data_IF_497930019946
#
_entry.id   IF_497930019946
#
_cell.length_a   1.000
_cell.length_b   1.000
_cell.length_c   1.000
_cell.angle_alpha   90.00
_cell.angle_beta   90.00
_cell.angle_gamma   90.00
#
_symmetry.space_group_name_H-M   'P 1'
#
loop_
_entity.id
_entity.type
_entity.pdbx_description
1 polymer ?
#
# COMPACT_ATOMS: atom_id res chain seq x y z
N UNK A 1 2.45 23.54 -31.77
CA UNK A 1 3.04 24.04 -30.28
C UNK A 1 2.61 22.75 -29.44
N UNK A 2 3.17 21.54 -29.54
CA UNK A 2 2.67 20.81 -28.42
C UNK A 2 3.29 19.35 -28.29
N UNK A 3 4.73 19.80 -27.96
CA UNK A 3 5.67 18.85 -27.84
C UNK A 3 6.34 18.61 -26.36
N UNK A 4 5.35 20.39 -25.62
CA UNK A 4 6.18 20.12 -24.06
C UNK A 4 5.06 19.68 -22.97
N UNK A 5 3.94 18.92 -23.07
CA UNK A 5 2.82 18.60 -22.31
C UNK A 5 3.18 16.98 -22.24
N UNK A 6 4.34 16.52 -23.25
CA UNK A 6 4.51 14.62 -22.73
C UNK A 6 5.77 14.26 -21.79
N UNK A 7 6.33 15.28 -21.68
CA UNK A 7 7.73 14.80 -20.67
C UNK A 7 7.00 14.97 -19.31
N UNK A 8 6.44 15.51 -18.56
CA UNK A 8 5.73 15.62 -17.49
C UNK A 8 4.93 14.01 -16.99
N UNK A 9 4.56 13.16 -18.22
CA UNK A 9 3.87 11.48 -18.16
C UNK A 9 4.62 10.54 -18.12
N UNK A 10 5.88 10.69 -18.85
CA UNK A 10 6.97 9.99 -18.93
C UNK A 10 7.96 9.29 -18.40
N UNK A 11 8.03 10.51 -17.02
CA UNK A 11 8.96 10.19 -16.37
C UNK A 11 8.62 9.92 -14.57
N UNK A 12 7.46 9.66 -14.64
CA UNK A 12 7.42 9.45 -13.34
C UNK A 12 7.79 8.69 -13.26
N UNK A 13 8.96 8.33 -11.84
CA UNK A 13 9.61 7.21 -11.71
C UNK A 13 8.84 6.12 -11.22
N UNK A 14 9.24 4.87 -12.19
CA UNK A 14 8.07 3.87 -12.28
C UNK A 14 9.22 3.19 -11.26
N UNK A 15 8.63 3.28 -9.83
CA UNK A 15 9.64 2.68 -8.58
C UNK A 15 8.92 2.03 -7.90
N UNK A 16 9.25 0.95 -7.92
CA UNK A 16 8.78 -0.05 -7.65
C UNK A 16 9.11 -0.10 -5.79
N UNK A 17 8.32 -1.01 -4.96
CA UNK A 17 8.60 -1.37 -3.67
C UNK A 17 9.29 -1.88 -3.37
N UNK A 18 10.05 -3.50 -4.25
CA UNK A 18 11.41 -3.96 -3.82
C UNK A 18 12.45 -2.89 -4.06
N UNK A 19 12.32 -2.12 -5.38
CA UNK A 19 13.40 -0.89 -5.83
C UNK A 19 13.86 -0.15 -4.61
N UNK A 20 12.73 0.42 -3.75
CA UNK A 20 12.84 1.22 -2.46
C UNK A 20 13.53 0.38 -1.30
N UNK A 21 13.08 -0.87 -1.48
CA UNK A 21 13.95 -1.24 0.13
C UNK A 21 15.33 -1.61 -0.33
N UNK A 22 15.34 -2.20 -1.76
CA UNK A 22 16.69 -2.32 -2.24
C UNK A 22 17.60 -0.89 -1.61
N UNK A 23 17.38 -0.10 -2.22
CA UNK A 23 18.20 0.99 -1.84
C UNK A 23 18.56 1.67 -0.41
N UNK A 24 17.63 1.11 0.08
CA UNK A 24 17.36 2.18 1.18
C UNK A 24 17.02 0.58 2.12
N UNK A 25 17.69 -0.39 2.67
CA UNK A 25 17.57 -1.80 3.21
C UNK A 25 17.48 -1.37 4.86
N UNK A 26 17.66 -0.25 5.47
CA UNK A 26 17.46 0.20 6.60
C UNK A 26 16.03 0.68 7.07
N UNK A 27 15.30 0.70 6.11
CA UNK A 27 14.13 0.86 6.16
C UNK A 27 13.73 0.23 7.04
N UNK A 28 13.19 0.67 8.35
CA UNK A 28 11.90 -0.27 9.75
C UNK A 28 10.59 0.42 9.14
N UNK A 29 10.21 1.83 9.06
CA UNK A 29 8.77 1.79 9.06
C UNK A 29 8.62 2.58 7.44
N UNK A 30 7.61 3.04 6.44
CA UNK A 30 7.22 3.23 5.66
C UNK A 30 5.71 3.90 5.68
N UNK A 31 5.41 5.38 5.11
CA UNK A 31 4.06 5.98 4.98
C UNK A 31 3.99 6.18 3.55
N UNK A 32 2.98 5.90 3.01
CA UNK A 32 2.86 5.99 1.34
C UNK A 32 1.37 6.51 1.36
N UNK A 33 1.34 8.16 0.75
CA UNK A 33 0.29 8.83 0.33
C UNK A 33 -0.46 7.54 -1.17
N UNK A 34 -2.33 7.77 -0.86
CA UNK A 34 -2.36 7.44 -1.92
C UNK A 34 -1.66 7.20 -3.60
N UNK A 35 -1.20 8.36 -3.52
CA UNK A 35 -0.34 8.73 -5.03
C UNK A 35 0.27 7.68 -4.96
N UNK A 36 1.52 7.53 -4.13
CA UNK A 36 2.42 6.97 -3.84
C UNK A 36 2.13 5.03 -3.86
N UNK A 37 1.24 4.95 -3.19
CA UNK A 37 0.55 3.68 -3.02
C UNK A 37 0.16 2.99 -4.36
N UNK A 38 -0.72 4.23 -4.84
CA UNK A 38 -1.38 3.84 -6.48
C UNK A 38 0.00 3.48 -7.57
N UNK A 39 1.03 4.24 -7.65
CA UNK A 39 2.16 4.24 -8.54
C UNK A 39 2.96 3.24 -8.12
N UNK A 40 3.28 2.30 -6.55
CA UNK A 40 3.43 1.27 -6.41
C UNK A 40 2.78 -0.21 -7.16
N UNK A 41 1.60 0.41 -6.55
CA UNK A 41 0.96 -1.09 -6.99
C UNK A 41 0.52 -1.13 -8.72
N UNK A 42 0.84 -0.31 -9.41
CA UNK A 42 0.50 -0.33 -11.14
C UNK A 42 2.16 -1.04 -11.51
N UNK A 43 3.23 -0.39 -10.77
CA UNK A 43 4.15 -0.99 -10.77
C UNK A 43 4.77 -2.42 -10.62
N UNK A 44 3.99 -3.09 -10.01
CA UNK A 44 3.71 -4.13 -9.30
C UNK A 44 2.65 -5.01 -10.44
N UNK A 45 1.91 -4.32 -10.88
CA UNK A 45 1.19 -4.82 -11.83
C UNK A 45 1.98 -5.76 -12.82
N UNK A 46 3.11 -4.58 -13.32
CA UNK A 46 3.94 -4.69 -14.52
C UNK A 46 5.01 -5.57 -14.32
N UNK A 47 5.65 -5.82 -13.27
CA UNK A 47 6.74 -6.63 -13.12
C UNK A 47 7.06 -7.28 -11.75
N UNK A 48 5.81 -7.06 -11.08
CA UNK A 48 5.60 -7.76 -9.72
C UNK A 48 6.42 -7.12 -8.18
N UNK A 49 7.24 -8.03 -7.39
CA UNK A 49 7.73 -7.65 -6.20
C UNK A 49 8.45 -8.90 -6.24
N UNK A 50 10.01 -8.94 -6.60
CA UNK A 50 10.73 -9.95 -5.77
C UNK A 50 11.63 -9.53 -4.66
N UNK A 51 12.16 -10.58 -4.11
CA UNK A 51 13.88 -10.29 -3.23
C UNK A 51 13.22 -10.57 -1.91
N UNK A 52 13.76 -10.27 -0.76
CA UNK A 52 12.89 -10.50 0.54
C UNK A 52 14.02 -9.89 1.31
N UNK A 53 12.95 -8.53 2.18
CA UNK A 53 12.57 -7.63 2.97
C UNK A 53 12.63 -7.91 4.43
N UNK A 54 13.78 -8.44 5.96
CA UNK A 54 13.59 -8.49 6.73
C UNK A 54 13.61 -7.23 8.16
N UNK A 55 14.47 -6.14 7.14
CA UNK A 55 13.93 -5.13 8.09
C UNK A 55 12.96 -3.93 8.29
N UNK A 56 12.30 -4.02 7.10
CA UNK A 56 10.69 -3.58 7.36
C UNK A 56 9.86 -4.02 8.01
N UNK A 57 9.52 -3.66 9.30
CA UNK A 57 8.48 -3.80 9.85
C UNK A 57 7.10 -3.22 10.18
N UNK A 58 7.08 -2.00 9.15
CA UNK A 58 5.50 -1.12 9.41
C UNK A 58 5.27 -0.78 7.94
N UNK A 59 4.38 -0.97 7.55
CA UNK A 59 3.73 0.24 6.63
C UNK A 59 2.50 0.53 6.74
N UNK A 60 2.26 2.12 6.73
CA UNK A 60 1.24 2.78 6.85
C UNK A 60 0.82 3.35 5.56
N UNK A 61 -0.70 3.29 4.66
CA UNK A 61 -0.58 3.58 3.72
C UNK A 61 -2.30 4.09 3.52
N UNK A 62 -2.29 5.17 2.43
CA UNK A 62 -3.61 5.64 2.06
C UNK A 62 -3.99 4.59 0.76
N UNK A 63 -4.92 4.31 0.84
CA UNK A 63 -5.59 3.73 -0.31
C UNK A 63 -6.42 4.28 -0.85
N UNK A 64 -6.97 4.44 -1.89
CA UNK A 64 -7.84 5.53 -2.56
C UNK A 64 -9.26 4.66 -3.25
N UNK A 65 -9.08 3.62 -3.43
CA UNK A 65 -9.55 2.26 -4.28
C UNK A 65 -9.29 1.27 -3.62
N UNK A 66 -10.53 -0.01 -3.41
CA UNK A 66 -10.24 -1.28 -2.92
C UNK A 66 -10.65 -2.05 -4.20
N UNK A 67 -9.90 -2.21 -4.97
CA UNK A 67 -9.84 -3.76 -5.67
C UNK A 67 -9.43 -5.06 -5.45
N UNK A 68 -9.64 -5.98 -6.44
CA UNK A 68 -9.15 -7.21 -5.95
C UNK A 68 -7.82 -7.65 -6.10
N UNK A 69 -7.13 -6.54 -7.04
CA UNK A 69 -5.57 -6.00 -6.87
C UNK A 69 -4.88 -5.28 -6.30
N UNK A 70 -5.63 -4.63 -5.05
CA UNK A 70 -4.95 -4.22 -3.56
C UNK A 70 -4.55 -6.01 -2.66
N UNK A 71 -5.82 -7.13 -3.04
CA UNK A 71 -5.67 -7.91 -2.18
C UNK A 71 -4.30 -8.99 -2.78
N UNK A 72 -3.52 -8.49 -4.31
CA UNK A 72 -2.97 -9.51 -4.55
C UNK A 72 -1.59 -8.77 -4.26
N UNK A 73 -1.80 -7.46 -4.54
CA UNK A 73 -0.48 -6.80 -4.35
C UNK A 73 0.14 -6.63 -2.68
N UNK A 74 -0.67 -6.69 -1.66
CA UNK A 74 -0.97 -6.84 -0.02
C UNK A 74 -0.47 -8.34 -0.10
N UNK A 75 -0.94 -9.23 -0.22
CA UNK A 75 0.04 -10.30 0.04
C UNK A 75 0.91 -10.61 -1.17
N UNK A 76 1.73 -9.82 -1.68
CA UNK A 76 2.79 -9.57 -2.66
C UNK A 76 3.94 -9.12 -1.66
N UNK A 77 3.62 -7.89 -0.94
CA UNK A 77 4.36 -7.33 -0.13
C UNK A 77 3.86 -8.31 1.37
N UNK A 78 3.63 -9.03 1.64
CA UNK A 78 3.68 -9.92 3.09
C UNK A 78 4.25 -11.03 2.92
N UNK A 79 4.58 -11.80 1.27
CA UNK A 79 5.53 -12.29 1.21
C UNK A 79 6.78 -12.03 1.01
N UNK A 80 6.75 -10.92 0.63
CA UNK A 80 8.72 -10.46 0.26
C UNK A 80 9.15 -9.86 1.45
N UNK A 81 8.33 -9.25 2.15
CA UNK A 81 8.20 -8.44 3.35
C UNK A 81 8.53 -9.13 4.61
N UNK A 82 9.10 -10.44 4.58
CA UNK A 82 9.43 -11.36 6.05
C UNK A 82 9.34 -10.47 7.06
N UNK A 83 9.81 -9.32 7.35
CA UNK A 83 10.12 -8.60 8.78
C UNK A 83 9.04 -7.85 8.92
N UNK A 84 7.62 -7.99 8.25
CA UNK A 84 6.83 -7.19 8.37
C UNK A 84 5.63 -7.44 9.35
N UNK A 85 5.46 -6.42 10.10
CA UNK A 85 4.90 -6.99 11.52
C UNK A 85 3.54 -6.08 11.91
N UNK A 86 3.30 -5.12 10.80
CA UNK A 86 2.15 -3.97 11.11
C UNK A 86 1.69 -3.56 10.48
N UNK A 87 0.88 -3.94 9.74
CA UNK A 87 -0.04 -3.10 8.32
C UNK A 87 -0.83 -1.80 8.74
N UNK A 88 -0.80 -0.69 8.28
CA UNK A 88 -1.89 0.30 8.91
C UNK A 88 -2.82 0.51 7.58
N UNK A 89 -3.80 0.62 6.80
CA UNK A 89 -4.27 0.65 5.58
C UNK A 89 -5.59 1.71 6.33
N UNK A 90 -5.47 2.73 5.46
CA UNK A 90 -6.45 3.85 5.45
C UNK A 90 -7.57 3.78 4.06
N UNK A 91 -8.60 3.66 4.17
CA UNK A 91 -9.38 3.43 3.07
C UNK A 91 -9.82 4.72 2.73
N UNK A 92 -10.48 5.29 1.77
CA UNK A 92 -11.11 6.27 1.29
C UNK A 92 -12.14 6.52 1.92
N UNK A 93 -12.72 7.63 2.37
CA UNK A 93 -14.17 7.56 2.97
C UNK A 93 -14.90 7.21 2.13
N UNK A 94 -15.21 7.72 0.69
CA UNK A 94 -16.15 7.19 -0.14
C UNK A 94 -15.80 5.76 -1.00
N UNK A 95 -14.97 5.12 -0.48
CA UNK A 95 -14.60 4.07 -0.95
C UNK A 95 -16.23 2.57 -0.64
N UNK A 96 -16.48 1.94 -1.57
CA UNK A 96 -17.71 1.16 -1.05
C UNK A 96 -17.68 -0.05 0.14
N UNK A 97 -18.35 0.14 1.02
CA UNK A 97 -18.59 -0.55 1.85
C UNK A 97 -18.39 -2.06 1.72
N UNK A 98 -18.88 -2.34 1.18
CA UNK A 98 -18.51 -3.93 0.47
C UNK A 98 -17.14 -4.33 -0.21
N UNK A 99 -16.76 -3.64 -0.73
CA UNK A 99 -15.40 -3.33 -1.62
C UNK A 99 -14.11 -3.50 -0.14
N UNK A 100 -14.37 -2.26 0.34
CA UNK A 100 -14.00 -2.59 1.69
C UNK A 100 -13.74 -3.27 3.18
N UNK A 101 -15.12 -3.71 2.88
CA UNK A 101 -14.86 -5.30 3.87
C UNK A 101 -14.29 -6.35 3.74
N UNK A 102 -14.38 -6.19 2.27
CA UNK A 102 -13.85 -7.68 1.20
C UNK A 102 -12.57 -7.44 0.98
N UNK A 103 -11.69 -6.33 1.03
CA UNK A 103 -10.38 -6.40 1.69
C UNK A 103 -9.75 -6.95 2.78
N UNK A 104 -10.25 -5.79 3.65
CA UNK A 104 -10.14 -5.92 5.36
C UNK A 104 -10.17 -7.84 5.75
N UNK A 105 -11.21 -8.17 5.34
CA UNK A 105 -11.59 -9.74 5.34
C UNK A 105 -10.65 -10.95 4.27
N UNK A 106 -10.18 -10.07 3.39
CA UNK A 106 -9.20 -10.91 2.61
C UNK A 106 -7.67 -10.64 3.26
N UNK A 107 -7.42 -9.34 4.11
CA UNK A 107 -6.12 -9.51 4.69
C UNK A 107 -5.79 -9.81 5.61
N UNK A 108 -7.38 -10.10 6.41
CA UNK A 108 -7.21 -10.63 7.82
C UNK A 108 -7.03 -12.18 7.92
N UNK A 109 -7.86 -13.48 6.79
CA UNK A 109 -7.91 -14.49 6.85
C UNK A 109 -6.58 -15.08 6.77
N UNK A 110 -5.99 -14.18 5.70
CA UNK A 110 -4.46 -14.91 4.66
C UNK A 110 -3.03 -14.58 5.55
N UNK A 111 -3.22 -13.71 6.79
CA UNK A 111 -1.98 -13.41 7.25
C UNK A 111 -2.18 -12.64 8.83
N UNK A 112 -2.43 -14.10 9.87
CA UNK A 112 -2.54 -13.82 11.18
C UNK A 112 -1.33 -13.43 12.36
N UNK A 113 0.07 -13.46 11.28
CA UNK A 113 0.96 -13.06 12.28
C UNK A 113 1.06 -11.45 11.56
N UNK A 114 0.60 -10.43 10.97
CA UNK A 114 0.60 -9.29 11.09
C UNK A 114 -0.48 -8.89 11.98
N UNK A 115 -0.11 -7.25 12.60
CA UNK A 115 -0.89 -6.57 13.10
C UNK A 115 -1.62 -5.59 12.07
N UNK A 116 -3.01 -5.72 12.08
CA UNK A 116 -3.59 -4.76 11.08
C UNK A 116 -4.21 -3.62 11.76
N UNK A 117 -4.51 -2.87 11.24
CA UNK A 117 -5.30 -1.54 11.55
C UNK A 117 -5.65 -0.73 10.33
N UNK A 118 -6.91 -0.65 10.95
CA UNK A 118 -7.64 0.28 9.81
C UNK A 118 -7.99 1.72 9.80
N UNK A 119 -8.67 1.95 8.67
CA UNK A 119 -8.83 3.63 8.98
C UNK A 119 -8.95 3.95 7.91
N UNK A 120 -10.30 5.49 8.02
CA UNK A 120 -10.90 6.06 7.10
C UNK A 120 -9.76 7.73 7.12
N UNK A 121 -9.50 8.12 5.69
CA UNK A 121 -9.13 9.32 5.22
C UNK A 121 -10.34 10.17 4.24
N UNK A 122 -9.76 11.38 4.06
CA UNK A 122 -10.81 12.18 2.98
C UNK A 122 -9.90 13.59 2.99
N UNK A 123 -9.80 13.89 1.69
CA UNK A 123 -9.70 15.27 1.36
C UNK A 123 -9.39 16.75 2.01
N UNK A 124 -8.33 16.83 2.76
CA UNK A 124 -8.21 18.17 3.57
C UNK A 124 -9.24 17.79 5.17
N UNK A 125 -9.16 16.73 5.34
CA UNK A 125 -10.11 16.14 6.91
C UNK A 125 -8.51 15.50 7.52
N UNK A 126 -8.88 15.17 8.60
CA UNK A 126 -8.06 14.16 9.67
C UNK A 126 -8.28 13.20 9.12
N UNK A 127 -7.46 12.08 9.55
CA UNK A 127 -7.00 11.11 9.47
C UNK A 127 -7.86 10.13 10.36
N UNK A 128 -8.93 9.26 10.45
CA UNK A 128 -9.70 8.51 11.80
C UNK A 128 -9.35 7.01 11.65
N UNK A 129 -8.93 6.61 12.92
CA UNK A 129 -8.42 5.46 12.83
C UNK A 129 -9.62 4.67 13.44
N UNK A 130 -9.72 3.28 12.79
CA UNK A 130 -10.89 2.54 13.28
C UNK A 130 -10.15 2.02 15.08
N UNK A 131 -10.41 2.30 16.34
CA UNK A 131 -9.99 2.05 17.54
C UNK A 131 -11.30 0.29 17.31
N UNK A 132 -10.01 -0.67 17.44
CA UNK A 132 -10.68 -2.09 17.47
C UNK A 132 -11.27 -1.79 19.44
N UNK A 133 -12.53 -2.09 18.88
CA UNK A 133 -13.21 -2.39 20.18
C UNK A 133 -12.72 -3.36 20.55
N UNK A 134 -12.27 -3.61 21.74
CA UNK A 134 -11.48 -5.22 22.87
C UNK A 134 -12.50 -6.49 22.43
#
# INVERSE_FOLDING_TARGET
MDSVKSIEDSERLKFGLGTLLEAFPGIVSLTLSHVTWSNIKTHFQSEGMKGTYTTLKQITARVQTSDYTDVSFIRSILNNCKGLTDMRLMMHQDTDPRARDLLISACTTSNPRVRWSWGTWAEGGEDIWVSNGT
#
